data_IF_057215364442
#
_entry.id   IF_057215364442
#
_cell.length_a   1.000
_cell.length_b   1.000
_cell.length_c   1.000
_cell.angle_alpha   90.00
_cell.angle_beta   90.00
_cell.angle_gamma   90.00
#
_symmetry.space_group_name_H-M   'P 1'
#
loop_
_entity.id
_entity.type
_entity.pdbx_description
1 polymer ?
#
# COMPACT_ATOMS: atom_id res chain seq x y z
N UNK A 1 6.78 28.71 3.60
CA UNK A 1 6.37 29.22 4.47
C UNK A 1 6.36 29.07 5.72
N UNK A 2 6.69 29.67 6.98
CA UNK A 2 6.93 30.12 8.11
C UNK A 2 5.44 29.94 8.89
N UNK A 3 5.69 28.72 10.15
CA UNK A 3 4.15 29.57 10.97
C UNK A 3 5.34 29.78 11.82
N UNK A 4 4.11 30.77 12.82
CA UNK A 4 4.85 31.05 14.22
C UNK A 4 3.43 31.18 15.45
N UNK A 5 3.27 31.63 16.39
CA UNK A 5 2.09 31.47 17.34
C UNK A 5 2.46 32.87 18.03
N UNK A 6 3.62 33.79 17.83
CA UNK A 6 3.55 35.29 18.39
C UNK A 6 3.56 36.10 16.97
N UNK A 7 2.50 37.03 17.23
CA UNK A 7 2.50 38.10 16.00
C UNK A 7 3.57 39.01 15.62
N UNK A 8 5.00 39.53 17.44
CA UNK A 8 5.86 40.49 17.08
C UNK A 8 6.76 38.84 16.38
N UNK A 9 7.15 37.54 16.41
CA UNK A 9 7.75 36.95 15.87
C UNK A 9 7.63 36.80 14.53
N UNK A 10 6.28 36.84 13.70
CA UNK A 10 6.35 37.06 12.57
C UNK A 10 6.10 38.49 11.81
N UNK A 11 5.87 39.46 13.08
CA UNK A 11 6.49 40.51 11.87
C UNK A 11 8.30 40.64 12.05
N UNK A 12 8.56 40.20 13.02
CA UNK A 12 10.28 40.56 12.92
C UNK A 12 10.44 38.59 11.57
N UNK A 13 10.14 38.15 11.47
CA UNK A 13 9.95 37.22 10.20
C UNK A 13 9.84 38.05 9.00
N UNK A 14 8.58 38.37 8.84
CA UNK A 14 7.92 38.95 7.33
C UNK A 14 8.95 40.13 6.98
N UNK A 15 9.55 40.91 8.02
CA UNK A 15 10.36 42.39 7.77
C UNK A 15 11.66 41.65 6.94
N UNK A 16 12.10 40.85 7.78
CA UNK A 16 13.68 39.96 7.63
C UNK A 16 13.28 38.68 6.29
N UNK A 17 12.44 38.35 5.79
CA UNK A 17 12.28 37.56 4.73
C UNK A 17 12.05 38.14 3.58
N UNK A 18 10.76 39.08 3.68
CA UNK A 18 10.47 39.93 2.40
C UNK A 18 11.18 39.79 1.08
N UNK A 19 12.77 39.51 1.45
CA UNK A 19 13.85 40.22 0.27
C UNK A 19 13.35 38.82 -0.65
N UNK A 20 12.95 37.42 0.23
CA UNK A 20 12.66 36.39 -0.38
C UNK A 20 11.76 35.80 -0.91
N UNK A 21 10.58 36.47 -0.81
CA UNK A 21 9.32 36.59 -0.99
C UNK A 21 8.74 35.49 0.01
N UNK A 22 9.15 34.80 0.93
CA UNK A 22 8.32 34.42 1.79
C UNK A 22 7.63 34.19 2.58
N UNK A 23 6.29 33.49 2.62
CA UNK A 23 5.12 33.71 3.00
C UNK A 23 5.16 33.36 4.85
N UNK A 24 4.82 34.55 5.89
CA UNK A 24 4.87 33.67 6.90
C UNK A 24 3.31 33.66 7.84
N UNK A 25 3.20 33.09 8.25
CA UNK A 25 2.03 32.67 8.87
C UNK A 25 2.14 32.59 10.11
N UNK A 26 0.69 33.49 10.78
CA UNK A 26 0.63 33.21 12.45
C UNK A 26 -0.54 32.18 13.11
N UNK A 27 -0.47 31.44 13.63
CA UNK A 27 -1.32 30.31 14.39
C UNK A 27 -1.41 30.59 15.55
N UNK A 28 -3.01 30.58 15.87
CA UNK A 28 -3.36 30.95 17.60
C UNK A 28 -3.91 29.89 18.18
N UNK A 29 -4.47 28.67 17.04
CA UNK A 29 -4.55 27.81 17.89
C UNK A 29 -6.27 27.75 17.90
N UNK A 30 -6.69 29.16 17.88
CA UNK A 30 -8.10 28.87 18.49
C UNK A 30 -9.61 29.28 16.88
N UNK A 31 -9.41 28.18 15.87
CA UNK A 31 -10.02 27.78 14.85
C UNK A 31 -11.26 27.23 15.04
N UNK A 32 -12.17 26.93 15.59
CA UNK A 32 -13.29 26.19 15.78
C UNK A 32 -13.42 26.32 14.68
N UNK A 33 -13.08 24.50 14.19
CA UNK A 33 -13.92 23.84 12.84
C UNK A 33 -15.45 24.18 13.09
N UNK A 34 -15.79 24.82 11.92
CA UNK A 34 -17.36 25.26 12.47
C UNK A 34 -18.08 24.29 11.85
N UNK A 35 -17.38 23.42 10.70
CA UNK A 35 -18.49 22.57 9.86
C UNK A 35 -17.20 21.11 10.25
N UNK A 36 -18.17 20.21 10.12
CA UNK A 36 -17.91 18.71 10.30
C UNK A 36 -17.45 18.58 9.00
N UNK A 37 -16.43 17.91 8.18
CA UNK A 37 -16.18 17.51 7.27
C UNK A 37 -16.82 16.44 6.88
N UNK A 38 -16.74 16.28 5.49
CA UNK A 38 -17.71 15.06 4.45
C UNK A 38 -17.11 13.93 5.26
N UNK A 39 -17.75 12.66 5.40
CA UNK A 39 -17.05 11.75 5.96
C UNK A 39 -17.28 10.63 4.52
N UNK A 40 -16.16 9.70 4.05
CA UNK A 40 -16.46 9.32 2.88
C UNK A 40 -17.41 7.98 3.07
N UNK A 41 -18.15 8.39 2.33
CA UNK A 41 -19.49 7.14 2.41
C UNK A 41 -19.06 5.38 1.34
N UNK A 42 -19.65 4.51 1.47
CA UNK A 42 -19.62 3.55 0.88
C UNK A 42 -19.83 4.24 -0.48
N UNK A 43 -20.97 4.76 -1.27
CA UNK A 43 -20.86 5.36 -2.17
C UNK A 43 -19.69 5.94 -2.87
N UNK A 44 -19.17 6.56 -2.28
CA UNK A 44 -17.82 7.33 -2.79
C UNK A 44 -16.44 6.26 -3.16
N UNK A 45 -16.58 5.17 -1.67
CA UNK A 45 -15.67 4.02 -1.88
C UNK A 45 -15.79 3.21 -3.34
N UNK A 46 -17.05 2.88 -3.28
CA UNK A 46 -17.77 2.11 -5.28
C UNK A 46 -16.83 2.89 -6.30
N UNK A 47 -17.12 4.28 -6.40
CA UNK A 47 -16.39 5.11 -7.19
C UNK A 47 -14.84 5.47 -6.99
N UNK A 48 -14.19 4.78 -6.37
CA UNK A 48 -13.10 4.87 -6.00
C UNK A 48 -12.51 6.11 -5.47
N UNK A 49 -12.91 6.64 -4.51
CA UNK A 49 -12.54 7.69 -3.48
C UNK A 49 -12.39 6.75 -2.38
N UNK A 50 -11.08 7.27 -2.41
CA UNK A 50 -9.80 6.27 -0.97
C UNK A 50 -10.62 6.87 0.36
N UNK A 51 -9.80 7.99 0.43
CA UNK A 51 -9.51 8.86 1.77
C UNK A 51 -10.02 10.56 1.31
N UNK A 52 -9.63 10.92 2.64
CA UNK A 52 -9.39 12.66 2.21
C UNK A 52 -8.31 13.02 2.58
N UNK A 53 -8.06 14.62 1.87
CA UNK A 53 -6.53 14.51 2.10
C UNK A 53 -5.88 14.95 3.33
N UNK A 54 -6.48 15.39 4.37
CA UNK A 54 -6.14 15.15 6.01
C UNK A 54 -6.32 14.20 6.59
N UNK A 55 -6.34 13.08 6.23
CA UNK A 55 -5.97 11.69 6.44
C UNK A 55 -4.67 11.04 6.49
N UNK A 56 -4.34 11.62 5.05
CA UNK A 56 -3.01 10.67 4.53
C UNK A 56 -2.00 11.00 4.86
N UNK A 57 -1.84 12.21 5.31
CA UNK A 57 -0.32 12.88 5.39
C UNK A 57 0.06 12.83 7.24
N UNK A 58 0.76 12.90 7.69
CA UNK A 58 1.47 13.15 8.89
C UNK A 58 2.11 14.32 9.05
N UNK A 59 2.00 15.07 10.22
CA UNK A 59 2.60 16.25 10.33
C UNK A 59 2.32 16.46 11.69
N UNK A 60 3.34 17.66 12.85
CA UNK A 60 2.63 18.17 13.31
C UNK A 60 1.45 18.99 13.83
N UNK A 61 0.70 19.01 14.64
CA UNK A 61 -0.66 19.29 14.86
C UNK A 61 -0.52 21.01 14.24
N UNK A 62 -0.24 21.98 15.01
CA UNK A 62 -0.10 23.33 14.60
C UNK A 62 0.63 23.14 12.71
N UNK A 63 1.26 22.38 12.25
CA UNK A 63 1.60 22.37 10.71
C UNK A 63 0.17 21.75 9.82
N UNK A 64 -0.77 20.70 10.73
CA UNK A 64 -1.78 19.48 9.61
C UNK A 64 -2.78 20.98 9.59
N UNK A 65 -3.02 21.29 10.96
CA UNK A 65 -4.29 22.57 11.33
C UNK A 65 -4.27 23.82 10.51
N UNK A 66 -2.60 24.54 10.66
CA UNK A 66 -2.87 25.40 9.25
C UNK A 66 -2.93 25.22 7.79
N UNK A 67 -2.41 23.82 7.52
CA UNK A 67 -2.48 23.41 6.10
C UNK A 67 -3.74 23.34 6.10
N UNK A 68 -4.81 22.32 6.63
CA UNK A 68 -6.18 22.09 6.73
C UNK A 68 -6.89 23.21 6.04
N UNK A 69 -6.39 24.55 7.37
CA UNK A 69 -7.22 25.46 7.52
C UNK A 69 -7.27 26.68 5.88
N UNK A 70 -5.69 26.55 5.27
CA UNK A 70 -5.39 27.33 4.62
C UNK A 70 -6.04 26.62 2.66
N UNK A 71 -5.99 25.35 2.90
CA UNK A 71 -6.03 24.50 1.85
C UNK A 71 -7.20 23.82 1.81
N UNK A 72 -7.83 23.71 2.76
CA UNK A 72 -9.53 23.00 3.04
C UNK A 72 -9.35 21.21 2.24
N UNK A 73 -8.28 20.84 2.88
CA UNK A 73 -7.82 19.32 2.90
C UNK A 73 -9.09 18.69 3.28
N UNK A 74 -9.64 18.94 4.30
CA UNK A 74 -10.53 18.37 4.87
C UNK A 74 -11.96 17.96 4.21
N UNK A 75 -12.06 19.25 3.03
CA UNK A 75 -12.83 18.92 1.96
C UNK A 75 -12.51 18.59 0.39
N UNK A 76 -11.42 17.97 0.30
CA UNK A 76 -10.70 17.61 -0.20
C UNK A 76 -10.26 15.85 -0.70
N UNK A 77 -11.13 15.58 -1.48
CA UNK A 77 -11.13 13.87 -1.79
C UNK A 77 -9.94 13.22 -2.51
N UNK A 78 -9.32 12.01 -2.41
CA UNK A 78 -8.32 11.13 -3.07
C UNK A 78 -9.11 10.32 -3.69
N UNK A 79 -9.03 10.12 -5.32
CA UNK A 79 -9.21 8.92 -6.19
C UNK A 79 -8.49 8.29 -7.00
N UNK A 80 -9.15 7.25 -7.66
CA UNK A 80 -8.12 6.62 -7.87
C UNK A 80 -8.55 6.77 -9.78
N UNK A 81 -7.93 6.08 -10.52
CA UNK A 81 -8.20 6.44 -12.06
C UNK A 81 -9.43 5.74 -12.38
N UNK A 82 -10.22 4.94 -11.40
CA UNK A 82 -11.27 4.89 -11.96
C UNK A 82 -12.53 5.88 -11.88
N UNK A 83 -11.99 6.52 -10.92
CA UNK A 83 -12.76 7.99 -10.66
C UNK A 83 -12.38 9.28 -11.32
N UNK A 84 -11.08 9.53 -11.78
CA UNK A 84 -10.90 9.88 -12.99
C UNK A 84 -12.00 10.09 -14.03
N UNK A 85 -12.22 8.79 -14.48
CA UNK A 85 -12.85 8.35 -15.64
C UNK A 85 -14.58 8.71 -15.11
N UNK A 86 -15.11 8.41 -13.98
CA UNK A 86 -16.51 9.14 -13.65
C UNK A 86 -16.67 10.19 -12.85
N UNK A 87 -15.86 11.38 -13.04
CA UNK A 87 -15.74 12.53 -11.84
C UNK A 87 -17.06 13.21 -11.82
N UNK A 88 -17.99 13.41 -12.89
CA UNK A 88 -18.79 13.55 -12.54
C UNK A 88 -19.82 13.23 -11.57
N UNK A 89 -19.43 11.35 -11.60
CA UNK A 89 -20.49 11.05 -10.31
C UNK A 89 -20.04 11.30 -8.89
N UNK A 90 -19.00 11.42 -8.93
CA UNK A 90 -18.25 12.18 -7.86
C UNK A 90 -18.87 13.66 -7.06
N UNK A 91 -18.86 14.46 -7.91
CA UNK A 91 -19.67 15.94 -7.71
C UNK A 91 -21.28 15.87 -7.43
N UNK A 92 -21.82 14.76 -8.16
CA UNK A 92 -23.55 13.99 -7.71
C UNK A 92 -23.69 13.66 -5.96
N UNK A 93 -22.15 12.96 -5.79
CA UNK A 93 -22.16 13.06 -4.31
C UNK A 93 -21.96 13.77 -3.56
N UNK A 94 -21.84 15.18 -3.82
CA UNK A 94 -21.47 16.39 -3.20
C UNK A 94 -20.05 16.82 -3.05
N UNK A 95 -18.77 16.19 -3.70
CA UNK A 95 -17.79 16.07 -4.10
C UNK A 95 -17.24 17.43 -4.84
N UNK A 96 -16.73 18.66 -4.05
CA UNK A 96 -16.24 20.04 -4.61
C UNK A 96 -15.03 20.10 -4.72
N UNK A 97 -14.23 19.21 -4.23
CA UNK A 97 -12.41 19.18 -4.68
C UNK A 97 -12.24 17.81 -4.84
N UNK A 98 -11.11 17.22 -5.62
CA UNK A 98 -11.12 15.91 -6.23
C UNK A 98 -9.68 15.74 -6.47
N UNK A 99 -8.71 15.04 -6.12
CA UNK A 99 -7.14 14.79 -6.67
C UNK A 99 -7.54 13.21 -7.01
N UNK A 100 -7.03 12.99 -8.59
CA UNK A 100 -6.66 11.73 -8.77
C UNK A 100 -5.51 11.60 -9.47
N UNK A 101 -4.94 10.19 -9.47
CA UNK A 101 -3.58 10.49 -9.68
C UNK A 101 -2.76 11.27 -11.21
N UNK A 102 -3.53 12.00 -12.03
CA UNK A 102 -3.47 12.61 -13.13
C UNK A 102 -4.07 13.83 -13.19
N UNK A 103 -5.44 14.25 -12.83
CA UNK A 103 -6.28 15.16 -12.56
C UNK A 103 -6.56 15.93 -11.08
N UNK A 104 -6.86 17.62 -11.21
CA UNK A 104 -7.46 17.91 -10.25
C UNK A 104 -8.85 18.55 -10.19
N UNK A 105 -9.88 18.45 -9.85
CA UNK A 105 -11.41 18.46 -10.29
C UNK A 105 -11.45 19.59 -9.19
N UNK A 106 -11.64 20.62 -9.60
CA UNK A 106 -12.47 21.66 -8.66
C UNK A 106 -13.59 21.89 -8.47
N UNK A 107 -15.24 21.95 -8.23
CA UNK A 107 -16.38 22.57 -8.76
C UNK A 107 -16.71 23.83 -7.92
N UNK A 108 -17.51 24.98 -8.68
CA UNK A 108 -17.85 25.57 -7.98
C UNK A 108 -19.49 26.05 -8.66
N UNK A 109 -20.09 26.66 -7.46
CA UNK A 109 -21.12 27.02 -7.58
C UNK A 109 -21.10 28.47 -7.59
N UNK A 110 -21.65 28.90 -8.86
CA UNK A 110 -22.17 30.53 -9.03
C UNK A 110 -22.97 30.82 -8.15
N UNK A 111 -22.26 32.14 -7.18
CA UNK A 111 -23.00 32.82 -6.36
C UNK A 111 -24.63 33.60 -6.78
N UNK A 112 -24.61 33.40 -8.10
CA UNK A 112 -25.32 34.14 -8.53
C UNK A 112 -26.91 33.89 -9.84
N UNK A 113 -26.20 32.60 -10.22
CA UNK A 113 -27.40 31.96 -10.61
C UNK A 113 -27.52 30.12 -10.63
N UNK A 114 -26.87 29.73 -9.24
CA UNK A 114 -26.27 28.55 -9.24
C UNK A 114 -26.03 27.33 -10.03
N UNK A 115 -25.35 27.44 -11.05
CA UNK A 115 -24.63 27.07 -12.09
C UNK A 115 -23.51 26.43 -11.66
N UNK A 116 -23.28 25.45 -11.48
CA UNK A 116 -21.81 24.68 -11.08
C UNK A 116 -21.06 24.43 -12.62
N UNK A 117 -19.95 25.15 -12.17
CA UNK A 117 -18.76 24.61 -12.84
C UNK A 117 -17.58 23.93 -12.73
N UNK A 118 -16.74 23.13 -13.36
CA UNK A 118 -15.89 22.66 -13.35
C UNK A 118 -14.43 22.71 -13.91
N UNK A 119 -13.43 22.87 -12.98
CA UNK A 119 -12.22 23.19 -13.16
C UNK A 119 -11.18 21.91 -13.47
N UNK A 120 -10.37 21.72 -14.57
CA UNK A 120 -9.91 20.39 -14.14
C UNK A 120 -8.17 20.77 -14.97
N UNK A 121 -7.71 20.67 -13.79
CA UNK A 121 -6.08 20.97 -14.23
C UNK A 121 -4.83 19.62 -13.65
N UNK A 122 -4.10 18.97 -14.57
CA UNK A 122 -3.22 18.16 -14.68
C UNK A 122 -2.55 18.18 -13.20
N UNK A 123 -2.40 16.71 -12.69
CA UNK A 123 -1.55 16.93 -11.23
C UNK A 123 0.00 16.49 -11.72
N UNK A 124 1.21 17.68 -11.75
CA UNK A 124 2.15 16.78 -11.88
C UNK A 124 2.97 16.67 -10.27
N UNK A 125 3.68 15.45 -11.12
CA UNK A 125 4.19 15.10 -9.93
C UNK A 125 5.67 16.01 -9.26
N UNK A 126 5.73 16.32 -7.72
CA UNK A 126 6.09 16.82 -7.20
C UNK A 126 7.62 16.68 -7.09
N UNK A 127 8.69 17.42 -7.22
CA UNK A 127 9.73 17.33 -6.57
C UNK A 127 9.81 17.10 -5.68
N UNK A 128 8.98 17.86 -4.73
CA UNK A 128 9.65 18.06 -2.86
C UNK A 128 8.83 16.61 -2.29
N UNK A 129 8.79 15.97 -2.82
CA UNK A 129 8.29 14.27 -2.11
C UNK A 129 8.96 13.41 -2.97
N UNK A 130 9.99 13.65 -3.99
CA UNK A 130 10.82 12.68 -4.72
C UNK A 130 11.58 12.54 -4.26
N UNK A 131 12.38 13.25 -2.98
CA UNK A 131 13.31 12.76 -2.24
C UNK A 131 12.93 11.17 -0.96
N UNK A 132 12.02 11.54 -0.48
CA UNK A 132 11.57 10.87 0.48
C UNK A 132 10.64 9.44 -0.83
N UNK A 133 9.84 9.91 -1.90
CA UNK A 133 9.80 8.36 -2.33
C UNK A 133 10.72 7.73 -2.88
N UNK A 134 11.63 8.11 -3.27
CA UNK A 134 12.79 7.22 -4.02
C UNK A 134 13.50 6.92 -2.90
N UNK A 135 13.84 7.58 -1.41
CA UNK A 135 14.44 6.61 -0.36
C UNK A 135 13.29 5.11 0.10
N UNK A 136 12.16 5.66 0.08
CA UNK A 136 11.43 4.04 0.62
C UNK A 136 10.87 3.40 -0.56
N UNK A 137 11.36 3.26 -1.83
CA UNK A 137 11.52 2.19 -2.76
C UNK A 137 13.00 1.44 -2.74
N UNK A 138 13.60 2.46 -2.19
CA UNK A 138 14.65 1.34 -1.94
C UNK A 138 14.92 0.77 -0.89
N UNK A 139 14.32 1.08 0.28
CA UNK A 139 13.71 0.52 1.55
C UNK A 139 12.64 -0.86 1.38
N UNK A 140 12.12 -0.69 0.43
CA UNK A 140 11.19 -1.94 -0.26
C UNK A 140 12.04 -2.56 -0.81
N UNK A 141 13.06 -2.27 -2.07
CA UNK A 141 13.92 -3.05 -2.77
C UNK A 141 14.66 -3.75 -1.79
N UNK A 142 15.53 -3.29 -0.71
CA UNK A 142 16.15 -3.93 0.41
C UNK A 142 15.19 -5.27 0.91
N UNK A 143 13.80 -4.68 1.00
CA UNK A 143 13.08 -5.91 1.58
C UNK A 143 12.98 -7.29 0.82
N UNK A 144 12.83 -6.76 -0.62
CA UNK A 144 12.62 -8.01 -1.37
C UNK A 144 14.42 -8.37 -1.69
N UNK A 145 15.20 -7.94 -1.02
CA UNK A 145 16.48 -8.80 -1.22
C UNK A 145 16.39 -9.99 -0.08
N UNK A 146 15.62 -9.75 1.17
CA UNK A 146 15.40 -10.87 2.37
C UNK A 146 14.10 -12.02 1.47
N UNK A 147 13.43 -11.66 0.54
CA UNK A 147 12.54 -12.55 -0.07
C UNK A 147 13.41 -13.73 -0.87
N UNK A 148 14.85 -13.15 -1.11
CA UNK A 148 15.58 -14.12 -2.12
C UNK A 148 16.59 -15.03 -1.01
N UNK A 149 17.02 -14.56 0.09
CA UNK A 149 17.14 -15.22 1.49
C UNK A 149 16.54 -16.23 1.56
N UNK A 150 15.10 -16.15 1.70
CA UNK A 150 14.41 -16.91 2.21
C UNK A 150 13.66 -18.36 0.79
N UNK A 151 13.88 -17.94 -0.34
CA UNK A 151 13.78 -18.71 -1.41
C UNK A 151 14.77 -19.97 -1.47
N UNK A 152 15.77 -19.43 -1.28
CA UNK A 152 17.41 -20.02 -0.91
C UNK A 152 17.11 -20.90 0.39
N UNK A 153 16.89 -20.89 1.15
CA UNK A 153 16.46 -21.30 2.19
C UNK A 153 15.40 -22.33 2.05
N UNK A 154 14.17 -22.49 1.86
CA UNK A 154 13.40 -23.35 0.88
C UNK A 154 13.53 -24.44 0.16
N UNK A 155 14.96 -23.24 -1.16
CA UNK A 155 15.23 -24.22 -1.97
C UNK A 155 16.21 -25.50 -1.22
N UNK A 156 17.23 -25.15 -0.41
CA UNK A 156 17.55 -26.19 0.20
C UNK A 156 17.01 -27.24 1.45
N UNK A 157 16.18 -26.71 1.98
CA UNK A 157 14.90 -27.80 2.48
C UNK A 157 14.20 -29.02 1.81
N UNK A 158 14.16 -28.13 0.44
CA UNK A 158 13.22 -29.30 -0.73
C UNK A 158 14.50 -30.21 -1.16
N UNK A 159 15.49 -29.54 -1.40
CA UNK A 159 17.04 -30.62 -1.58
C UNK A 159 17.17 -31.67 -0.28
N UNK A 160 17.49 -31.22 0.62
CA UNK A 160 17.37 -32.17 2.00
C UNK A 160 16.66 -33.08 2.04
N UNK A 161 14.72 -32.32 2.09
CA UNK A 161 13.56 -33.93 1.99
C UNK A 161 14.01 -34.66 0.47
N UNK A 162 14.01 -34.16 -0.60
CA UNK A 162 14.61 -35.05 -1.64
C UNK A 162 15.26 -36.23 -1.40
N UNK A 163 16.86 -35.32 -0.72
CA UNK A 163 17.36 -37.17 -0.98
C UNK A 163 17.17 -38.04 0.24
N UNK A 164 16.35 -37.34 1.44
CA UNK A 164 15.54 -38.52 2.74
C UNK A 164 14.75 -39.24 1.66
N UNK A 165 13.95 -38.46 1.02
CA UNK A 165 13.01 -39.40 0.10
C UNK A 165 13.62 -40.34 -0.84
N UNK A 166 14.67 -40.24 -1.47
CA UNK A 166 15.74 -41.57 -1.81
C UNK A 166 15.87 -42.34 -1.14
N UNK A 167 16.53 -41.58 -0.40
CA UNK A 167 16.77 -42.80 1.06
C UNK A 167 16.43 -44.01 1.16
N UNK A 168 15.21 -43.26 2.00
CA UNK A 168 13.98 -44.15 2.19
C UNK A 168 13.26 -45.04 0.94
N UNK A 169 13.62 -44.71 -0.28
CA UNK A 169 12.93 -45.35 -1.61
C UNK A 169 13.93 -46.31 -1.87
N UNK A 170 15.55 -46.36 -1.86
CA UNK A 170 16.39 -47.44 -1.60
C UNK A 170 15.99 -48.81 -0.53
N UNK A 171 15.96 -47.95 0.48
CA UNK A 171 15.82 -48.79 1.81
C UNK A 171 14.77 -49.96 1.52
N UNK A 172 13.71 -49.15 0.91
CA UNK A 172 12.13 -49.80 0.33
C UNK A 172 12.73 -50.89 -0.26
N UNK A 173 12.89 -50.58 -1.55
CA UNK A 173 13.88 -51.42 -2.79
C UNK A 173 14.76 -52.41 -2.14
N UNK A 174 15.41 -52.54 -0.93
CA UNK A 174 16.18 -53.64 -0.80
C UNK A 174 15.86 -54.30 0.17
N UNK A 175 14.60 -53.93 1.01
CA UNK A 175 13.60 -55.03 1.71
C UNK A 175 12.72 -55.74 0.78
N UNK A 176 12.38 -54.97 -0.41
CA UNK A 176 11.73 -56.12 -1.49
C UNK A 176 12.18 -57.06 -2.18
N UNK A 177 13.63 -56.80 -2.45
CA UNK A 177 14.60 -58.04 -3.00
C UNK A 177 14.53 -58.91 -1.85
N UNK A 178 14.77 -58.55 -0.27
CA UNK A 178 15.42 -59.33 0.84
C UNK A 178 13.71 -60.33 0.78
N UNK A 179 12.40 -60.48 0.69
CA UNK A 179 11.14 -60.35 0.74
C UNK A 179 10.81 -61.34 -0.62
N UNK A 180 11.19 -60.97 -1.63
CA UNK A 180 11.10 -61.61 -3.28
C UNK A 180 12.01 -63.04 -2.79
N UNK A 181 13.49 -62.97 -2.28
CA UNK A 181 14.42 -63.96 -2.34
C UNK A 181 13.63 -64.74 -1.08
N UNK A 182 13.33 -64.22 0.11
CA UNK A 182 12.44 -65.16 0.91
C UNK A 182 11.47 -65.81 0.20
N UNK A 183 10.54 -65.64 0.07
CA UNK A 183 9.66 -66.19 -0.51
C UNK A 183 10.09 -67.33 -1.87
N UNK A 184 11.05 -67.20 -2.56
CA UNK A 184 11.57 -67.84 -3.84
C UNK A 184 12.16 -68.95 -2.48
N UNK A 185 12.83 -68.82 -1.85
CA UNK A 185 13.65 -70.10 -0.95
C UNK A 185 12.59 -70.96 -0.43
N UNK A 186 11.43 -70.62 0.22
CA UNK A 186 10.03 -71.12 0.55
C UNK A 186 9.64 -71.80 0.13
N UNK A 187 9.07 -71.42 -1.60
CA UNK A 187 8.48 -72.44 -2.74
C UNK A 187 9.30 -73.28 -2.55
N UNK A 188 10.97 -73.29 -3.30
CA UNK A 188 12.20 -74.33 -3.63
C UNK A 188 11.82 -75.18 -2.19
N UNK A 189 12.07 -75.22 -1.10
CA UNK A 189 11.99 -76.17 0.31
C UNK A 189 10.34 -76.48 0.31
N UNK A 190 9.14 -75.97 0.08
CA UNK A 190 8.05 -76.82 0.06
C UNK A 190 8.10 -77.43 -0.92
N UNK A 191 8.27 -77.38 -2.57
CA UNK A 191 8.33 -78.40 -4.01
C UNK A 191 9.27 -79.25 -3.65
N UNK A 192 10.74 -79.64 -2.99
CA UNK A 192 11.28 -80.49 -2.60
C UNK A 192 10.95 -81.83 -1.76
N UNK A 193 10.13 -81.13 -0.33
CA UNK A 193 9.29 -81.49 -0.01
C UNK A 193 8.19 -82.79 -0.31
N UNK A 194 6.90 -82.05 -0.84
CA UNK A 194 6.96 -82.66 -2.43
C UNK A 194 6.85 -83.90 -2.76
N UNK A 195 8.21 -83.81 -3.41
CA UNK A 195 8.91 -84.41 -4.27
C UNK A 195 9.34 -86.07 -3.16
N UNK A 196 9.59 -85.68 -2.15
CA UNK A 196 10.26 -86.70 -1.01
C UNK A 196 8.95 -87.79 -1.03
N UNK A 197 7.71 -86.63 -0.61
CA UNK A 197 6.44 -87.17 0.18
C UNK A 197 5.95 -88.33 -1.01
N UNK A 198 6.67 -88.01 -2.51
CA UNK A 198 5.53 -88.66 -3.93
C UNK A 198 6.52 -90.23 -3.86
N UNK A 199 7.50 -90.29 -3.24
CA UNK A 199 8.73 -91.34 -3.42
C UNK A 199 8.49 -92.05 -2.53
#
# INVERSE_FOLDING_TARGET
SFITQDPYDRDLLVKNLKPFDIPVLNYTGNRQMQNKPLVVSDMMHNLGITSRLDEVFEAPSAVKEVLISQAALDHSFIGSEETNRRADDANKLGVMDLWTPENHYRWSISRYGGHVSASVNPVQGSRLFASNQRRRKLESMEKEEDLETTISRLTDMIGKLNVQRFKHAIEMKDLLIEVVSLKRCFAEEQLTTVELDMK
#
